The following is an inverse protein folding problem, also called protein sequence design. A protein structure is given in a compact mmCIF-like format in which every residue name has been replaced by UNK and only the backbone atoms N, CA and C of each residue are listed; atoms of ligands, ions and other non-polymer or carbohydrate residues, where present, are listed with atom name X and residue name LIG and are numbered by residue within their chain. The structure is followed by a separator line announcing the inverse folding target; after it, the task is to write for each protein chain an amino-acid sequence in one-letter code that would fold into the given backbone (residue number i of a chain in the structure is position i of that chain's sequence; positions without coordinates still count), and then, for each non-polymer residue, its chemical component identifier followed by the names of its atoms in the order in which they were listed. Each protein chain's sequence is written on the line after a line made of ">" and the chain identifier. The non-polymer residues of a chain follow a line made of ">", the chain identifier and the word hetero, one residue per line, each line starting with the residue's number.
data_IF_655237134284
#
_entry.id   IF_655237134284
#
_cell.length_a   1.000
_cell.length_b   1.000
_cell.length_c   1.000
_cell.angle_alpha   90.00
_cell.angle_beta   90.00
_cell.angle_gamma   90.00
#
_symmetry.space_group_name_H-M   'P 1'
#
loop_
_entity.id
_entity.type
_entity.pdbx_description
1 polymer ?
#
# COMPACT_ATOMS: atom_id res chain seq x y z
N UNK A 1 20.49 15.36 6.02
CA UNK A 1 19.27 15.20 5.32
C UNK A 1 18.05 14.35 5.85
N UNK A 2 17.04 14.51 5.63
CA UNK A 2 15.90 13.90 6.13
C UNK A 2 15.48 13.05 5.19
N UNK A 3 15.03 11.75 5.11
CA UNK A 3 14.62 10.69 4.87
C UNK A 3 13.30 10.86 5.21
N UNK A 4 12.18 10.56 4.39
CA UNK A 4 10.86 10.79 4.62
C UNK A 4 10.10 8.97 4.17
N UNK A 5 10.08 7.96 4.38
CA UNK A 5 9.43 6.89 3.45
C UNK A 5 8.48 7.33 3.07
N UNK A 6 7.82 7.22 1.63
CA UNK A 6 6.10 7.28 1.22
C UNK A 6 5.77 5.57 1.17
N UNK A 7 4.90 5.39 1.78
CA UNK A 7 4.11 4.30 1.53
C UNK A 7 2.67 4.89 0.75
N UNK A 8 2.67 3.39 0.26
CA UNK A 8 1.23 3.51 -0.88
C UNK A 8 0.23 2.46 0.06
N UNK A 9 -0.91 2.65 0.12
CA UNK A 9 -2.01 1.95 0.38
C UNK A 9 -3.09 1.90 -1.10
N UNK A 10 -2.88 0.67 -1.46
CA UNK A 10 -3.78 0.23 -2.87
C UNK A 10 -5.06 -0.39 -1.99
N UNK A 11 -6.49 -0.02 -1.83
CA UNK A 11 -7.20 -0.40 -1.40
C UNK A 11 -8.63 0.03 -1.83
N UNK A 12 -9.86 -0.38 -2.56
CA UNK A 12 -10.90 -0.18 -2.92
C UNK A 12 -11.49 0.46 -2.08
N UNK A 13 -11.81 -0.69 -0.52
CA UNK A 13 -12.65 -0.37 0.60
C UNK A 13 -12.45 0.88 1.24
N UNK A 14 -12.90 1.99 1.39
CA UNK A 14 -12.46 3.44 1.89
C UNK A 14 -12.06 3.29 3.62
N UNK A 15 -13.28 2.47 4.36
CA UNK A 15 -12.91 2.47 5.55
C UNK A 15 -11.91 1.46 6.15
N UNK A 16 -11.27 0.91 5.33
CA UNK A 16 -10.21 -0.53 5.43
C UNK A 16 -9.21 0.36 5.02
N UNK A 17 -9.12 1.50 4.27
CA UNK A 17 -7.92 2.02 3.64
C UNK A 17 -7.38 3.61 4.36
N UNK A 18 -8.40 3.75 5.38
CA UNK A 18 -8.72 5.08 6.24
C UNK A 18 -8.36 4.79 7.71
N UNK A 19 -8.67 3.32 7.64
CA UNK A 19 -8.40 2.97 8.95
C UNK A 19 -6.72 2.25 9.34
N UNK A 20 -6.20 1.42 8.05
CA UNK A 20 -5.04 1.42 7.79
C UNK A 20 -3.87 2.71 7.44
N UNK A 21 -3.99 3.47 7.03
CA UNK A 21 -3.45 4.90 7.16
C UNK A 21 -3.31 5.53 8.52
N UNK A 22 -4.49 5.60 9.41
CA UNK A 22 -4.60 6.03 10.41
C UNK A 22 -3.22 5.15 11.30
N UNK A 23 -3.41 3.57 11.59
CA UNK A 23 -2.16 3.07 12.12
C UNK A 23 -1.10 3.38 12.05
N UNK A 24 -0.68 3.33 10.31
CA UNK A 24 0.44 3.09 9.88
C UNK A 24 0.85 4.49 10.14
N UNK A 25 0.28 5.94 10.23
CA UNK A 25 0.37 7.05 11.14
C UNK A 25 1.27 7.56 12.33
N UNK A 26 0.44 6.44 12.92
CA UNK A 26 0.62 6.49 14.51
C UNK A 26 1.80 5.15 14.80
N UNK A 27 2.37 3.96 14.11
CA UNK A 27 3.46 3.50 13.68
C UNK A 27 4.73 4.07 13.85
N UNK A 28 4.71 4.70 12.15
CA UNK A 28 5.65 5.52 11.77
C UNK A 28 5.20 6.81 11.21
N UNK A 29 4.94 8.26 12.14
CA UNK A 29 4.60 9.21 12.53
C UNK A 29 5.86 9.91 10.90
N UNK A 30 6.86 9.65 10.64
CA UNK A 30 7.79 10.10 10.14
C UNK A 30 7.57 9.54 8.42
N UNK A 31 6.69 8.61 8.62
CA UNK A 31 6.21 8.42 6.65
C UNK A 31 4.94 9.47 6.19
N UNK A 32 5.08 9.33 4.93
CA UNK A 32 4.03 9.64 4.01
C UNK A 32 3.35 8.97 3.27
N UNK A 33 1.93 8.65 4.33
CA UNK A 33 1.16 7.43 3.60
C UNK A 33 -0.03 8.52 2.58
N UNK A 34 -0.11 7.39 1.39
CA UNK A 34 -1.03 8.28 0.46
C UNK A 34 -1.88 7.03 -0.45
N UNK A 35 -3.32 7.24 -0.50
CA UNK A 35 -3.86 6.04 -0.33
C UNK A 35 -4.62 6.16 -1.89
N UNK A 36 -4.70 5.04 -2.28
CA UNK A 36 -5.24 4.86 -4.08
C UNK A 36 -6.64 3.73 -3.51
N UNK A 37 -7.38 4.21 -4.73
CA UNK A 37 -8.78 3.27 -4.56
C UNK A 37 -8.15 2.13 -5.66
N UNK A 38 -7.51 2.22 -6.56
CA UNK A 38 -6.92 1.63 -7.33
C UNK A 38 -5.82 1.05 -8.18
N UNK A 39 -5.86 0.51 -8.59
CA UNK A 39 -4.39 0.39 -9.57
C UNK A 39 -3.83 1.62 -10.50
N UNK A 40 -5.00 1.85 -11.38
CA UNK A 40 -4.79 2.81 -12.28
C UNK A 40 -4.74 4.47 -11.41
N UNK A 41 -4.98 4.71 -10.19
CA UNK A 41 -4.33 6.06 -9.65
C UNK A 41 -3.45 6.06 -9.21
N UNK A 42 -2.67 4.33 -8.94
CA UNK A 42 -1.15 4.46 -8.27
C UNK A 42 -0.42 4.73 -9.69
N UNK A 43 -1.18 3.87 -10.70
CA UNK A 43 0.03 4.19 -12.32
C UNK A 43 0.10 5.62 -12.50
N UNK A 44 -1.16 6.05 -12.49
CA UNK A 44 -1.27 8.27 -12.71
C UNK A 44 -0.49 8.81 -12.03
N UNK A 45 -0.06 8.15 -10.55
CA UNK A 45 0.97 9.10 -9.85
C UNK A 45 2.88 8.53 -9.90
N UNK A 46 3.04 8.15 -8.91
CA UNK A 46 4.55 8.11 -9.35
C UNK A 46 4.94 6.47 -8.55
N UNK A 47 4.11 5.55 -9.00
CA UNK A 47 4.32 3.70 -8.72
C UNK A 47 5.45 3.69 -8.03
N UNK A 48 6.63 3.82 -8.56
CA UNK A 48 8.15 2.81 -8.31
C UNK A 48 8.25 4.20 -7.14
N UNK A 49 7.81 5.00 -6.82
CA UNK A 49 8.33 5.71 -5.06
C UNK A 49 8.85 5.40 -4.06
N UNK A 50 7.67 4.26 -4.28
CA UNK A 50 7.46 3.91 -2.33
C UNK A 50 8.09 2.47 -1.85
N UNK A 51 8.23 3.48 -0.75
CA UNK A 51 9.10 2.11 0.26
C UNK A 51 8.27 1.15 0.29
N UNK A 52 6.98 0.92 0.82
CA UNK A 52 6.41 0.10 0.71
C UNK A 52 4.87 0.15 0.27
N UNK A 53 3.70 -0.53 -0.19
CA UNK A 53 2.99 -1.17 -0.87
C UNK A 53 1.71 -1.89 0.32
N UNK A 54 0.49 -1.32 0.49
CA UNK A 54 -0.53 -2.13 1.10
C UNK A 54 -1.19 -2.31 0.47
N UNK A 55 -1.33 -3.53 -0.25
CA UNK A 55 -2.46 -3.83 -1.26
C UNK A 55 -3.57 -4.77 -0.48
N UNK A 56 -4.80 -4.46 -1.56
CA UNK A 56 -5.65 -5.96 -0.65
C UNK A 56 -5.47 -6.92 -1.76
N UNK A 57 -5.90 -8.48 -1.62
CA UNK A 57 -5.54 -9.65 -1.62
C UNK A 57 -6.18 -9.76 -3.13
N UNK A 58 -7.49 -8.83 -3.98
CA UNK A 58 -7.58 -8.32 -4.96
C UNK A 58 -6.99 -7.74 -5.77
N UNK A 59 -6.29 -6.72 -5.48
CA UNK A 59 -5.54 -6.00 -6.11
C UNK A 59 -4.23 -6.47 -6.47
N UNK A 60 -3.60 -7.22 -5.40
CA UNK A 60 -2.37 -8.26 -5.86
C UNK A 60 -2.43 -9.24 -7.03
N UNK A 61 -3.53 -10.27 -7.06
CA UNK A 61 -4.19 -11.43 -8.03
C UNK A 61 -4.69 -10.66 -9.04
N UNK A 62 -4.89 -9.28 -9.35
CA UNK A 62 -5.01 -8.78 -10.57
C UNK A 62 -3.77 -8.14 -11.23
N UNK A 63 -3.20 -7.88 -10.19
CA UNK A 63 -1.75 -6.80 -10.74
C UNK A 63 -0.27 -7.23 -10.32
N UNK A 64 -0.07 -8.45 -10.30
CA UNK A 64 1.04 -9.22 -9.78
C UNK A 64 1.74 -9.46 -10.72
N UNK A 65 1.50 -9.11 -11.97
CA UNK A 65 3.26 -9.16 -12.68
C UNK A 65 3.44 -7.24 -12.45
N UNK A 66 2.96 -6.19 -11.40
CA UNK A 66 3.47 -5.53 -11.33
C UNK A 66 4.56 -5.85 -9.43
N UNK A 67 3.49 -6.18 -8.60
CA UNK A 67 3.87 -6.00 -7.27
C UNK A 67 4.59 -7.28 -7.04
N UNK A 68 4.63 -8.23 -8.08
CA UNK A 68 5.32 -9.70 -8.20
C UNK A 68 7.39 -9.18 -7.92
N UNK A 69 7.95 -8.70 -8.67
CA UNK A 69 9.23 -8.23 -8.66
C UNK A 69 8.93 -7.08 -7.14
N UNK A 70 8.24 -7.15 -7.16
CA UNK A 70 8.16 -5.47 -5.37
C UNK A 70 7.74 -6.19 -4.33
N UNK A 71 8.10 -7.91 -4.25
CA UNK A 71 7.40 -8.58 -3.48
C UNK A 71 8.03 -8.38 -1.89
N UNK A 72 9.34 -7.74 -2.13
CA UNK A 72 9.85 -7.28 -1.01
C UNK A 72 9.61 -6.36 0.02
N UNK A 73 8.66 -5.32 -0.51
CA UNK A 73 8.21 -4.10 -0.04
C UNK A 73 6.63 -4.03 -0.19
N UNK A 74 5.80 -5.32 -1.05
CA UNK A 74 4.72 -5.27 -0.64
C UNK A 74 4.02 -5.83 0.22
N UNK A 75 2.96 -5.57 1.14
CA UNK A 75 2.71 -6.88 1.93
C UNK A 75 0.82 -6.74 1.48
N UNK A 76 0.52 -8.01 1.25
CA UNK A 76 -1.11 -8.25 1.36
C UNK A 76 -1.83 -8.15 2.24
N UNK A 77 -3.34 -7.29 2.14
CA UNK A 77 -4.00 -7.49 3.39
C UNK A 77 -5.40 -8.32 2.67
N UNK A 78 -5.42 -9.18 3.98
CA UNK A 78 -6.65 -10.22 4.08
C UNK A 78 -7.76 -9.43 4.06
N UNK A 79 -8.44 -10.26 4.34
CA UNK A 79 -10.36 -9.63 4.02
C UNK A 79 -10.57 -9.23 5.48
N UNK A 80 -9.64 -10.12 6.46
CA UNK A 80 -10.14 -9.85 7.90
C UNK A 80 -9.30 -8.96 8.27
N UNK A 81 -8.56 -8.13 7.62
CA UNK A 81 -7.09 -7.01 7.59
C UNK A 81 -6.16 -7.44 8.27
N UNK A 82 -5.97 -8.92 8.04
CA UNK A 82 -4.31 -9.58 8.23
C UNK A 82 -3.54 -9.49 8.03
N UNK A 83 -2.24 -8.92 7.92
CA UNK A 83 -1.32 -8.40 6.94
C UNK A 83 -0.63 -9.90 6.99
N UNK A 84 0.00 -10.29 4.89
CA UNK A 84 0.55 -11.22 5.04
C UNK A 84 1.41 -10.62 4.08
N UNK A 85 2.48 -11.16 4.21
CA UNK A 85 3.74 -10.62 3.41
C UNK A 85 3.90 -11.92 2.36
N UNK A 86 4.17 -11.14 1.54
CA UNK A 86 4.76 -12.16 0.09
C UNK A 86 6.28 -12.71 -0.25
#
# INVERSE_FOLDING_TARGET
>A
MNYKPEIAIIEPNTLCSLGLKSILEEIIPMATIRTFHNFNELMDDTPDMYAHYFISAQIYVEHNAFFLPRKRKTIVLASDLSLIHI
#
